data_IF_185908499665
#
_entry.id   IF_185908499665
#
_cell.length_a   1.000
_cell.length_b   1.000
_cell.length_c   1.000
_cell.angle_alpha   90.00
_cell.angle_beta   90.00
_cell.angle_gamma   90.00
#
_symmetry.space_group_name_H-M   'P 1'
#
loop_
_entity.id
_entity.type
_entity.pdbx_description
1 polymer ?
#
# COMPACT_ATOMS: atom_id res chain seq x y z
N UNK A 1 -12.28 -6.07 -11.06
CA UNK A 1 -10.80 -5.10 -10.14
C UNK A 1 -10.93 -3.77 -9.88
N UNK A 2 -10.49 -3.12 -11.47
CA UNK A 2 -10.50 -1.35 -11.31
C UNK A 2 -11.70 -0.52 -10.86
N UNK A 3 -13.06 -1.43 -10.90
CA UNK A 3 -14.12 -0.56 -10.40
C UNK A 3 -14.16 0.02 -8.99
N UNK A 4 -13.29 -0.83 -8.00
CA UNK A 4 -13.43 -0.64 -6.70
C UNK A 4 -11.87 -0.25 -6.09
N UNK A 5 -11.66 0.09 -7.06
CA UNK A 5 -10.36 1.03 -6.67
C UNK A 5 -10.71 2.93 -6.50
N UNK A 6 -9.85 3.15 -4.94
CA UNK A 6 -10.31 4.40 -4.34
C UNK A 6 -11.78 4.94 -4.08
N UNK A 7 -12.44 3.59 -4.20
CA UNK A 7 -13.76 3.90 -3.61
C UNK A 7 -13.70 2.76 -1.82
N UNK A 8 -14.59 3.49 -1.58
CA UNK A 8 -15.16 2.77 0.02
C UNK A 8 -16.29 2.44 0.21
N UNK A 9 -16.33 1.00 0.11
CA UNK A 9 -17.77 -0.03 0.11
C UNK A 9 -17.81 -0.72 0.86
N UNK A 10 -19.05 -0.97 1.41
CA UNK A 10 -19.12 -1.72 2.29
C UNK A 10 -18.70 -3.20 2.23
N UNK A 11 -17.97 -3.79 2.76
CA UNK A 11 -17.25 -5.11 2.33
C UNK A 11 -18.43 -6.06 2.00
N UNK A 12 -19.86 -6.37 2.65
CA UNK A 12 -21.15 -7.49 2.45
C UNK A 12 -21.35 -7.26 1.10
N UNK A 13 -21.20 -5.80 0.83
CA UNK A 13 -22.18 -5.39 -0.93
C UNK A 13 -21.42 -6.12 -1.91
N UNK A 14 -19.84 -6.57 -1.12
CA UNK A 14 -18.76 -6.73 -2.39
C UNK A 14 -18.60 -8.48 -1.98
N UNK A 15 -18.37 -9.01 -1.29
CA UNK A 15 -18.06 -10.26 -0.87
C UNK A 15 -19.49 -10.96 0.09
N UNK A 16 -20.77 -10.85 -0.22
CA UNK A 16 -22.08 -10.82 0.56
C UNK A 16 -21.78 -11.87 2.13
N UNK A 17 -22.52 -12.62 2.06
CA UNK A 17 -22.55 -13.12 3.34
C UNK A 17 -21.30 -13.78 4.15
N UNK A 18 -20.60 -14.12 3.40
CA UNK A 18 -18.99 -14.65 4.05
C UNK A 18 -18.53 -13.36 4.97
N UNK A 19 -18.41 -12.28 4.33
CA UNK A 19 -17.84 -11.39 4.97
C UNK A 19 -18.27 -10.79 6.37
N UNK A 20 -19.60 -11.23 6.74
CA UNK A 20 -19.76 -11.01 7.64
C UNK A 20 -20.04 -11.51 8.75
N UNK A 21 -19.79 -13.09 8.47
CA UNK A 21 -19.03 -13.86 9.23
C UNK A 21 -17.60 -13.51 9.99
N UNK A 22 -16.81 -13.11 8.78
CA UNK A 22 -15.79 -12.89 9.51
C UNK A 22 -15.67 -11.43 10.47
N UNK A 23 -16.52 -10.40 9.75
CA UNK A 23 -16.41 -9.13 10.53
C UNK A 23 -17.22 -9.51 12.40
N UNK A 24 -18.23 -10.13 12.44
CA UNK A 24 -18.33 -10.90 13.69
C UNK A 24 -17.49 -11.71 14.78
N UNK A 25 -16.70 -12.69 13.93
CA UNK A 25 -15.45 -13.29 14.19
C UNK A 25 -14.66 -12.37 15.01
N UNK A 26 -14.15 -11.19 13.89
CA UNK A 26 -12.98 -10.19 14.19
C UNK A 26 -13.47 -9.73 15.37
N UNK A 27 -14.81 -9.34 15.94
CA UNK A 27 -15.69 -7.84 16.71
C UNK A 27 -15.44 -8.84 18.05
N UNK A 28 -15.45 -10.23 18.50
CA UNK A 28 -15.50 -10.91 19.20
C UNK A 28 -14.01 -10.75 19.96
N UNK A 29 -12.86 -10.71 19.09
CA UNK A 29 -11.95 -10.66 19.44
C UNK A 29 -10.81 -9.39 19.51
N UNK A 30 -10.59 -9.25 21.39
CA UNK A 30 -10.38 -7.77 21.86
C UNK A 30 -8.49 -7.54 21.04
N UNK A 31 -7.69 -9.07 21.28
CA UNK A 31 -6.60 -8.46 20.94
C UNK A 31 -6.22 -8.59 19.08
N UNK A 32 -5.67 -7.24 18.74
CA UNK A 32 -5.13 -7.23 17.52
C UNK A 32 -4.79 -8.52 16.60
N UNK A 33 -3.31 -9.66 17.49
CA UNK A 33 -3.20 -10.16 17.14
C UNK A 33 -3.76 -11.77 16.58
N UNK A 34 -5.12 -11.78 17.27
CA UNK A 34 -5.52 -12.59 16.93
C UNK A 34 -6.91 -12.46 16.02
N UNK A 35 -7.04 -11.09 15.81
CA UNK A 35 -7.65 -10.14 14.65
C UNK A 35 -7.52 -10.83 13.79
N UNK A 36 -5.97 -10.46 13.01
CA UNK A 36 -5.10 -10.35 12.41
C UNK A 36 -4.58 -12.00 11.72
N UNK A 37 -4.68 -12.89 12.78
CA UNK A 37 -4.77 -14.46 13.07
C UNK A 37 -6.23 -14.93 12.22
N UNK A 38 -6.89 -14.48 12.85
CA UNK A 38 -8.64 -15.00 12.31
C UNK A 38 -8.59 -14.63 10.10
N UNK A 39 -8.56 -12.98 10.36
CA UNK A 39 -8.41 -12.69 8.84
C UNK A 39 -7.17 -13.35 8.12
N UNK A 40 -6.32 -13.95 8.30
CA UNK A 40 -4.85 -14.37 7.43
C UNK A 40 -5.76 -15.80 7.47
N UNK A 41 -6.49 -16.49 8.23
CA UNK A 41 -6.66 -17.86 7.88
C UNK A 41 -7.96 -17.94 7.17
N UNK A 42 -9.00 -16.92 7.47
CA UNK A 42 -10.14 -16.80 6.52
C UNK A 42 -9.91 -16.55 5.22
N UNK A 43 -9.10 -15.43 4.89
CA UNK A 43 -8.48 -15.40 3.25
C UNK A 43 -8.01 -15.93 2.83
N UNK A 44 -7.15 -17.24 3.34
CA UNK A 44 -6.42 -18.04 2.71
C UNK A 44 -7.15 -19.07 2.58
N UNK A 45 -8.42 -19.37 3.50
CA UNK A 45 -9.32 -20.59 3.06
C UNK A 45 -10.02 -20.19 1.74
N UNK A 46 -10.66 -18.70 1.53
CA UNK A 46 -11.24 -18.44 0.84
C UNK A 46 -10.63 -18.67 -0.47
N UNK A 47 -9.14 -18.16 -0.44
CA UNK A 47 -8.09 -17.77 -1.57
C UNK A 47 -7.82 -19.59 -2.10
N UNK A 48 -7.76 -20.04 -1.29
CA UNK A 48 -8.05 -21.95 -1.73
C UNK A 48 -9.34 -22.75 -2.12
N UNK A 49 -10.43 -22.25 -1.50
CA UNK A 49 -11.69 -22.42 -2.14
C UNK A 49 -11.89 -21.78 -3.56
N UNK A 50 -11.91 -20.91 -4.00
CA UNK A 50 -11.72 -20.06 -5.48
C UNK A 50 -11.49 -21.27 -6.51
N UNK A 51 -12.08 -21.48 -7.38
CA UNK A 51 -12.04 -21.93 -8.27
C UNK A 51 -11.10 -21.70 -8.85
N UNK A 52 -9.69 -22.33 -9.41
CA UNK A 52 -8.16 -21.76 -10.17
C UNK A 52 -8.79 -20.90 -10.95
N UNK A 53 -8.24 -19.48 -10.10
CA UNK A 53 -8.83 -17.88 -10.50
C UNK A 53 -7.54 -17.64 -11.61
N UNK A 54 -8.05 -17.43 -12.90
CA UNK A 54 -7.33 -17.04 -14.19
C UNK A 54 -5.73 -16.97 -13.68
N UNK A 55 -4.74 -17.83 -13.98
CA UNK A 55 -3.33 -17.96 -13.82
C UNK A 55 -2.63 -16.37 -13.71
N UNK A 56 -2.33 -15.41 -13.22
CA UNK A 56 -1.65 -14.48 -12.50
C UNK A 56 -0.13 -14.43 -14.16
N UNK A 57 -0.13 -13.47 -14.83
CA UNK A 57 0.43 -13.45 -16.02
C UNK A 57 1.64 -13.61 -15.35
N UNK A 58 2.97 -14.06 -16.04
CA UNK A 58 4.10 -14.55 -15.46
C UNK A 58 5.12 -13.18 -15.42
N UNK A 59 4.55 -12.34 -16.49
CA UNK A 59 5.50 -11.26 -16.77
C UNK A 59 4.78 -10.00 -15.87
N UNK A 60 3.34 -10.32 -15.19
CA UNK A 60 3.16 -9.07 -13.85
C UNK A 60 3.53 -10.21 -12.57
N UNK A 61 3.45 -10.88 -12.53
CA UNK A 61 4.80 -11.44 -11.37
C UNK A 61 6.11 -10.96 -11.19
N UNK A 62 7.06 -11.05 -12.21
CA UNK A 62 7.92 -10.44 -12.61
C UNK A 62 8.06 -8.70 -12.63
N UNK A 63 7.50 -8.50 -12.83
CA UNK A 63 7.38 -6.99 -12.56
C UNK A 63 6.90 -6.50 -11.78
N UNK A 64 6.40 -7.39 -10.99
CA UNK A 64 5.43 -7.23 -8.88
C UNK A 64 7.23 -7.42 -8.52
N UNK A 65 7.72 -8.28 -8.86
CA UNK A 65 8.98 -8.38 -7.98
C UNK A 65 10.19 -7.43 -8.64
N UNK A 66 10.15 -7.42 -9.62
CA UNK A 66 10.96 -6.24 -9.99
C UNK A 66 10.94 -4.83 -9.42
N UNK A 67 9.63 -4.64 -9.62
CA UNK A 67 9.45 -2.97 -8.47
C UNK A 67 9.41 -3.11 -6.98
N UNK A 68 9.37 -4.51 -6.40
CA UNK A 68 9.65 -4.74 -4.91
C UNK A 68 11.23 -4.64 -4.62
N UNK A 69 12.45 -5.31 -5.62
CA UNK A 69 13.80 -5.75 -5.57
C UNK A 69 14.43 -3.76 -6.36
N UNK A 70 13.50 -3.28 -6.76
CA UNK A 70 14.34 -1.59 -6.96
C UNK A 70 13.49 -0.79 -6.07
N UNK A 71 13.06 -1.19 -5.30
CA UNK A 71 12.04 -0.35 -4.17
C UNK A 71 11.10 0.70 -4.61
N UNK A 72 10.93 0.39 -5.41
CA UNK A 72 9.71 1.62 -6.71
C UNK A 72 10.51 2.48 -7.31
N UNK A 73 11.80 2.42 -7.26
CA UNK A 73 12.70 3.24 -8.27
C UNK A 73 12.92 3.19 -9.97
N UNK A 74 13.01 2.14 -10.15
CA UNK A 74 12.75 1.34 -11.40
C UNK A 74 11.73 2.19 -12.26
N UNK A 75 12.06 2.75 -13.62
CA UNK A 75 10.99 3.36 -14.25
C UNK A 75 9.96 2.56 -15.13
N UNK A 76 8.85 3.00 -15.28
CA UNK A 76 7.57 1.72 -16.09
C UNK A 76 8.48 2.07 -17.12
N UNK A 77 9.10 2.00 -18.32
CA UNK A 77 9.60 2.02 -19.28
C UNK A 77 10.47 0.56 -19.05
N UNK A 78 11.57 0.84 -18.30
CA UNK A 78 13.05 -0.36 -17.71
C UNK A 78 11.78 -1.48 -17.82
N UNK A 79 10.69 -0.93 -16.82
CA UNK A 79 9.84 -2.47 -15.86
C UNK A 79 9.27 -3.16 -17.31
N UNK A 80 8.89 -2.08 -18.25
CA UNK A 80 8.02 -3.17 -19.32
C UNK A 80 9.16 -3.51 -20.61
N UNK A 81 10.05 -3.07 -20.50
CA UNK A 81 11.26 -3.67 -21.79
C UNK A 81 11.91 -5.01 -20.56
N UNK A 82 12.02 -5.28 -19.51
CA UNK A 82 12.26 -5.97 -18.91
C UNK A 82 11.30 -7.26 -18.50
N UNK A 83 10.24 -7.20 -19.11
CA UNK A 83 9.07 -8.37 -19.01
C UNK A 83 8.43 -8.48 -20.53
N UNK A 84 9.36 -7.72 -21.57
CA UNK A 84 9.25 -7.97 -22.69
C UNK A 84 7.81 -7.58 -23.29
N UNK A 85 7.30 -6.86 -22.66
CA UNK A 85 5.66 -6.14 -22.91
C UNK A 85 5.53 -5.06 -22.80
N UNK A 86 4.78 -3.88 -23.89
CA UNK A 86 4.68 -2.70 -24.31
C UNK A 86 4.44 -1.99 -22.79
N UNK A 87 4.32 -0.56 -22.48
CA UNK A 87 3.83 0.20 -21.15
C UNK A 87 2.61 0.00 -21.19
N UNK A 88 1.80 0.23 -22.21
CA UNK A 88 0.14 0.07 -22.47
C UNK A 88 -0.45 -1.01 -21.72
N UNK A 89 0.43 -2.75 -22.15
CA UNK A 89 -0.31 -3.93 -21.84
C UNK A 89 0.30 -4.20 -20.52
N UNK A 90 1.35 -3.69 -20.06
CA UNK A 90 1.18 -3.91 -18.82
C UNK A 90 0.99 -3.09 -17.35
N UNK A 91 0.38 -1.84 -18.56
CA UNK A 91 -0.63 -1.28 -17.62
C UNK A 91 -1.86 -1.67 -17.72
N UNK A 92 -2.33 -2.05 -18.35
CA UNK A 92 -4.01 -3.28 -18.77
C UNK A 92 -3.84 -4.31 -18.10
N UNK A 93 -2.65 -5.14 -17.95
CA UNK A 93 -2.85 -6.51 -16.82
C UNK A 93 -2.26 -6.27 -15.66
N UNK A 94 -1.85 -5.07 -15.54
CA UNK A 94 -1.80 -4.41 -13.78
C UNK A 94 -3.31 -4.06 -13.18
N UNK A 95 -4.08 -3.20 -13.76
CA UNK A 95 -5.32 -2.85 -13.90
C UNK A 95 -6.37 -4.03 -13.83
N UNK A 96 -5.98 -4.96 -14.61
CA UNK A 96 -6.98 -6.41 -14.30
C UNK A 96 -6.60 -7.59 -13.28
N UNK A 97 -5.52 -7.33 -13.08
CA UNK A 97 -4.93 -8.25 -12.00
C UNK A 97 -4.55 -8.07 -10.76
N UNK A 98 -3.90 -6.48 -10.55
CA UNK A 98 -3.75 -6.04 -9.22
C UNK A 98 -4.65 -5.07 -8.98
N UNK A 99 -5.14 -4.68 -9.76
CA UNK A 99 -6.12 -3.55 -9.58
C UNK A 99 -5.70 -2.01 -9.49
N UNK A 100 -4.44 -2.04 -9.24
CA UNK A 100 -3.71 -0.88 -9.56
C UNK A 100 -2.47 -0.76 -11.30
N UNK A 101 -2.08 0.60 -11.15
CA UNK A 101 -1.14 0.44 -12.08
C UNK A 101 0.40 0.32 -11.56
N UNK A 102 1.48 -0.05 -12.61
CA UNK A 102 2.83 -0.15 -11.80
C UNK A 102 3.19 1.12 -11.32
N UNK A 103 3.01 2.09 -11.96
CA UNK A 103 3.30 3.49 -11.38
C UNK A 103 2.79 3.59 -10.27
N UNK A 104 1.60 3.42 -9.90
CA UNK A 104 0.79 3.61 -8.63
C UNK A 104 1.42 2.81 -7.41
N UNK A 105 1.87 1.73 -7.48
CA UNK A 105 2.78 0.57 -7.17
C UNK A 105 3.79 0.87 -6.48
N UNK A 106 4.92 1.25 -7.44
CA UNK A 106 5.93 1.79 -7.39
C UNK A 106 5.58 3.11 -6.25
N UNK A 107 4.85 4.37 -6.67
CA UNK A 107 4.06 5.41 -5.62
C UNK A 107 4.36 4.84 -3.91
N UNK A 108 3.59 3.38 -3.81
CA UNK A 108 3.04 3.02 -3.08
C UNK A 108 4.72 2.54 -1.80
N UNK A 109 5.02 1.67 -2.82
CA UNK A 109 6.96 1.30 -2.27
C UNK A 109 7.83 2.36 -1.83
N UNK A 110 7.61 3.07 -2.52
CA UNK A 110 8.59 4.32 -2.18
C UNK A 110 8.28 5.12 -0.68
N UNK A 111 7.17 5.47 -0.77
CA UNK A 111 6.51 5.99 0.30
C UNK A 111 6.32 5.05 1.84
N UNK A 112 5.93 3.58 1.35
CA UNK A 112 6.70 2.79 2.38
C UNK A 112 7.37 3.12 3.60
N UNK A 113 8.78 2.71 1.94
CA UNK A 113 10.39 3.10 2.07
C UNK A 113 10.65 4.17 3.16
N UNK A 114 9.74 5.31 2.90
CA UNK A 114 10.33 6.26 3.29
C UNK A 114 9.24 6.52 4.80
N UNK A 115 8.40 5.73 5.44
CA UNK A 115 7.70 5.87 6.32
C UNK A 115 9.11 5.53 7.27
N UNK A 116 9.07 4.38 7.02
CA UNK A 116 10.14 3.06 7.53
C UNK A 116 11.43 3.86 7.77
N UNK A 117 11.99 4.96 7.30
CA UNK A 117 13.25 5.37 7.54
C UNK A 117 12.55 6.56 8.62
N UNK A 118 11.75 7.57 8.32
CA UNK A 118 11.36 8.43 9.50
C UNK A 118 10.92 7.97 10.73
N UNK A 119 10.05 6.96 10.13
CA UNK A 119 9.94 6.10 12.01
C UNK A 119 11.25 5.73 12.60
N UNK A 120 12.40 5.39 12.26
CA UNK A 120 13.50 5.31 12.64
C UNK A 120 14.44 6.68 12.70
N UNK A 121 13.78 7.62 12.33
CA UNK A 121 14.24 9.12 13.28
C UNK A 121 15.32 9.78 11.77
N UNK A 122 14.94 9.13 10.86
CA UNK A 122 16.25 9.65 9.60
C UNK A 122 15.87 11.64 9.01
N UNK A 123 16.25 11.86 8.74
CA UNK A 123 16.04 12.92 8.08
C UNK A 123 15.18 13.20 7.12
N UNK A 124 14.35 14.64 6.81
CA UNK A 124 13.30 14.09 5.59
C UNK A 124 14.53 14.27 3.98
N UNK A 125 15.42 15.16 4.17
CA UNK A 125 16.33 15.47 3.35
C UNK A 125 16.90 14.01 2.63
N UNK A 126 17.66 12.62 4.18
CA UNK A 126 18.34 11.83 3.50
C UNK A 126 17.50 10.83 3.02
N UNK A 127 16.10 10.56 3.81
CA UNK A 127 15.06 10.43 3.51
C UNK A 127 14.63 10.48 1.85
N UNK A 128 14.16 11.21 1.21
CA UNK A 128 14.07 11.96 -0.17
C UNK A 128 15.18 11.49 -0.60
N UNK A 129 16.67 11.62 -0.46
CA UNK A 129 17.38 11.15 -1.53
C UNK A 129 17.50 9.55 -1.57
N UNK A 130 16.90 9.07 -0.41
CA UNK A 130 17.31 7.17 -0.71
C UNK A 130 16.66 6.75 -0.90
N UNK A 131 14.83 7.11 -0.85
CA UNK A 131 13.90 6.46 -1.62
C UNK A 131 13.40 6.83 -2.49
N UNK A 132 14.67 8.12 -3.61
CA UNK A 132 14.53 8.18 -5.14
C UNK A 132 13.39 9.03 -5.16
N UNK A 133 13.55 10.25 -4.21
CA UNK A 133 12.57 11.79 -4.26
C UNK A 133 13.87 12.14 -4.92
N UNK A 134 13.18 13.69 -5.65
CA UNK A 134 14.37 14.75 -5.82
C UNK A 134 14.53 15.29 -4.62
N UNK A 135 14.00 15.33 -3.85
CA UNK A 135 14.05 16.49 -2.96
C UNK A 135 13.64 16.56 -1.76
N UNK A 136 13.66 17.16 -0.74
CA UNK A 136 12.29 17.12 0.48
C UNK A 136 11.08 17.42 0.24
N UNK A 137 10.84 18.72 -0.73
CA UNK A 137 9.49 19.40 -1.11
C UNK A 137 8.37 18.05 -2.14
N UNK A 138 9.60 17.63 -2.68
CA UNK A 138 8.85 16.75 -3.55
C UNK A 138 8.21 15.32 -2.52
N UNK A 139 9.47 15.13 -1.69
CA UNK A 139 8.61 13.44 -0.66
C UNK A 139 7.51 14.24 -0.07
N UNK A 140 7.57 15.05 0.55
CA UNK A 140 6.45 16.22 1.32
C UNK A 140 5.34 16.11 0.64
N UNK A 141 5.33 16.77 -0.75
CA UNK A 141 4.17 16.83 -1.68
C UNK A 141 3.58 15.04 -1.96
N UNK A 142 4.19 14.37 -2.26
CA UNK A 142 3.73 12.81 -2.13
C UNK A 142 3.44 12.23 -1.17
N UNK A 143 3.56 12.42 -0.15
CA UNK A 143 3.73 11.62 1.41
C UNK A 143 2.01 12.37 1.57
N UNK A 144 1.96 13.78 1.61
CA UNK A 144 0.82 14.36 1.92
C UNK A 144 -0.46 14.06 0.18
N UNK A 145 -0.16 14.10 -0.85
CA UNK A 145 -0.98 13.17 -1.73
C UNK A 145 -1.25 11.91 -1.15
N UNK A 146 -0.76 10.78 -0.84
CA UNK A 146 -0.95 9.48 -0.51
C UNK A 146 -1.77 9.67 0.79
N UNK A 147 -1.33 10.29 2.07
CA UNK A 147 -1.68 10.25 3.31
C UNK A 147 -2.54 11.12 3.86
N UNK A 148 -2.54 12.03 2.75
CA UNK A 148 -3.86 12.86 3.60
C UNK A 148 -2.74 13.79 4.25
N UNK A 149 -1.92 14.16 4.77
CA UNK A 149 -1.18 14.87 6.17
C UNK A 149 0.40 15.00 5.75
N UNK A 150 0.87 15.59 6.33
CA UNK A 150 2.60 15.72 6.36
C UNK A 150 3.70 15.07 7.26
N UNK A 151 4.44 14.77 6.60
CA UNK A 151 5.75 13.68 6.99
C UNK A 151 5.58 13.87 8.95
N UNK A 152 5.74 15.30 9.50
CA UNK A 152 5.84 15.74 10.74
C UNK A 152 4.41 14.99 11.45
N UNK A 153 3.49 15.75 10.69
CA UNK A 153 2.04 14.98 11.66
C UNK A 153 1.76 13.83 11.68
N UNK A 154 2.00 12.59 11.18
CA UNK A 154 1.79 11.84 10.66
C UNK A 154 2.83 11.24 11.79
N UNK A 155 3.76 11.06 11.62
CA UNK A 155 4.56 11.20 13.03
C UNK A 155 4.68 11.51 14.69
N UNK A 156 3.71 12.39 14.92
CA UNK A 156 3.69 12.65 15.83
C UNK A 156 4.52 13.97 16.72
N UNK A 157 5.35 14.31 15.62
CA UNK A 157 5.90 15.39 15.73
C UNK A 157 5.60 16.69 16.63
N UNK A 158 5.38 17.48 17.79
CA UNK A 158 4.88 18.51 18.14
C UNK A 158 4.96 19.72 16.77
N UNK A 159 3.92 20.31 16.37
CA UNK A 159 4.24 21.71 15.36
C UNK A 159 4.94 22.49 16.02
N UNK A 160 6.23 22.35 15.62
CA UNK A 160 6.79 23.63 16.48
C UNK A 160 7.77 23.85 14.80
N UNK A 161 7.56 25.48 14.48
CA UNK A 161 8.36 25.45 13.28
C UNK A 161 7.25 26.22 11.76
N UNK A 162 6.79 27.11 11.16
CA UNK A 162 6.25 27.75 10.66
C UNK A 162 5.33 27.47 9.46
N UNK A 163 4.18 26.68 10.03
CA UNK A 163 2.76 26.62 8.93
C UNK A 163 1.85 27.91 8.76
N UNK A 164 2.04 28.34 7.60
CA UNK A 164 0.84 29.29 7.18
C UNK A 164 -0.35 28.23 7.57
N UNK A 165 -1.72 29.17 7.67
CA UNK A 165 -3.08 28.99 8.03
C UNK A 165 -3.93 29.07 6.10
N UNK A 166 -3.83 27.36 6.24
CA UNK A 166 -5.42 27.58 5.13
C UNK A 166 -6.28 26.80 5.81
N UNK A 167 -7.62 26.89 6.03
CA UNK A 167 -9.00 26.67 6.62
C UNK A 167 -9.13 25.62 6.31
N UNK A 168 -10.54 24.38 6.71
CA UNK A 168 -10.27 23.03 7.42
C UNK A 168 -11.18 22.35 6.15
N UNK A 169 -11.42 21.44 5.64
CA UNK A 169 -12.46 20.20 5.22
C UNK A 169 -11.84 19.12 5.57
N UNK A 170 -12.82 18.67 5.73
CA UNK A 170 -13.08 16.78 6.39
C UNK A 170 -12.26 15.82 6.89
N UNK A 171 -12.76 14.96 7.85
CA UNK A 171 -12.25 14.51 8.82
C UNK A 171 -11.35 13.11 7.94
N UNK A 172 -10.32 13.27 7.89
CA UNK A 172 -9.69 12.12 7.44
C UNK A 172 -9.77 10.35 8.71
N UNK A 173 -10.64 9.79 8.02
CA UNK A 173 -10.80 8.48 9.06
C UNK A 173 -9.31 7.93 9.14
N UNK A 174 -8.75 7.80 10.46
CA UNK A 174 -7.57 7.43 10.85
C UNK A 174 -6.63 6.33 10.63
N UNK A 175 -5.71 6.49 9.66
CA UNK A 175 -4.62 5.96 9.91
C UNK A 175 -4.07 7.11 10.81
N UNK A 176 -3.80 6.49 12.40
CA UNK A 176 -2.76 7.06 13.71
C UNK A 176 -1.73 6.17 13.43
N UNK A 177 -0.05 7.10 13.37
CA UNK A 177 1.03 6.47 13.34
C UNK A 177 1.55 4.84 14.43
N UNK A 178 0.24 4.99 15.28
CA UNK A 178 0.43 3.95 16.48
C UNK A 178 -0.54 2.70 15.91
N UNK A 179 -0.81 2.62 14.84
CA UNK A 179 -1.73 1.85 13.84
C UNK A 179 -0.44 1.44 12.96
N UNK A 180 0.25 2.20 12.47
CA UNK A 180 1.22 1.27 11.43
C UNK A 180 2.62 0.70 11.97
N UNK A 181 2.85 0.70 13.19
CA UNK A 181 3.39 -0.08 13.53
C UNK A 181 2.87 -1.63 13.56
N UNK A 182 1.64 -1.86 13.75
CA UNK A 182 1.39 -3.17 13.71
C UNK A 182 0.77 -3.72 12.23
N UNK A 183 0.76 -2.83 11.36
CA UNK A 183 0.77 -2.78 10.12
C UNK A 183 1.96 -3.55 9.56
N UNK A 184 3.03 -3.27 9.91
CA UNK A 184 4.85 -3.26 9.33
C UNK A 184 5.07 -4.80 9.47
N UNK A 185 3.99 -5.48 9.98
CA UNK A 185 4.00 -6.73 10.06
C UNK A 185 3.45 -8.17 9.04
N UNK A 186 2.88 -6.80 8.16
CA UNK A 186 1.28 -7.95 7.27
C UNK A 186 1.81 -7.19 6.13
N UNK A 187 2.33 -5.91 5.48
CA UNK A 187 2.89 -5.76 4.11
C UNK A 187 4.35 -5.77 3.76
N UNK A 188 4.76 -6.93 4.43
CA UNK A 188 5.91 -7.31 3.99
C UNK A 188 6.15 -8.53 3.11
N UNK A 189 6.08 -8.93 1.57
CA UNK A 189 6.17 -10.29 0.87
C UNK A 189 6.33 -11.41 2.17
N UNK A 190 5.24 -12.00 2.89
CA UNK A 190 5.69 -13.08 3.46
C UNK A 190 7.18 -14.02 2.31
N UNK A 191 8.01 -14.86 3.06
CA UNK A 191 8.54 -15.67 2.50
C UNK A 191 8.76 -16.87 1.41
N UNK A 192 7.38 -16.87 1.71
CA UNK A 192 6.96 -18.17 0.67
C UNK A 192 6.35 -18.09 -0.47
N UNK A 193 6.68 -16.62 -1.07
CA UNK A 193 6.01 -17.06 -2.14
C UNK A 193 7.92 -17.59 -3.39
N UNK A 194 8.08 -18.42 -3.40
CA UNK A 194 9.09 -19.08 -3.68
C UNK A 194 8.39 -19.55 -5.64
#
# INVERSE_FOLDING_TARGET
MAELTDTVVEASSVLGRRVQHLTDELSQKPAASARFRALDRTLLQWMAAAPASRKTDAGVLQAWQLLHRSSGTITIRELAEQVQYSTRHLEGLFRRQIGVSPKRLARVIRLNRAIHRLSRGNSLVDTALSCGYYDQPHLANEFKTMTGTTPGRFLGEPADGPSRPTAPSRPASGLNASRLGRFERYIIPHPDFR
#
